data_IF_358881827554
#
_entry.id   IF_358881827554
#
_cell.length_a   1.000
_cell.length_b   1.000
_cell.length_c   1.000
_cell.angle_alpha   90.00
_cell.angle_beta   90.00
_cell.angle_gamma   90.00
#
_symmetry.space_group_name_H-M   'P 1'
#
loop_
_entity.id
_entity.type
_entity.pdbx_description
1 polymer ?
#
# COMPACT_ATOMS: atom_id res chain seq x y z
N UNK A 1 -18.43 3.84 -17.86
CA UNK A 1 -17.91 4.28 -18.91
C UNK A 1 -16.66 3.26 -19.83
N UNK A 2 -16.60 3.45 -21.09
CA UNK A 2 -16.01 1.82 -22.01
C UNK A 2 -17.03 0.97 -22.83
N UNK A 3 -15.71 0.03 -23.26
CA UNK A 3 -17.19 -0.99 -23.94
C UNK A 3 -16.49 -2.61 -22.90
N UNK A 4 -17.81 -3.49 -23.17
CA UNK A 4 -17.03 -4.35 -22.52
C UNK A 4 -16.97 -5.62 -23.32
N UNK A 5 -15.66 -6.23 -22.96
CA UNK A 5 -15.32 -7.63 -23.17
C UNK A 5 -15.50 -8.99 -22.63
N UNK A 6 -16.24 -9.80 -23.24
CA UNK A 6 -16.70 -11.10 -22.23
C UNK A 6 -16.11 -11.85 -22.88
N UNK A 7 -15.01 -12.13 -22.38
CA UNK A 7 -14.30 -13.97 -22.61
C UNK A 7 -14.03 -15.39 -21.70
N UNK A 8 -14.77 -15.87 -22.67
CA UNK A 8 -15.45 -17.38 -21.76
C UNK A 8 -14.06 -17.91 -21.13
N UNK A 9 -13.46 -18.75 -20.51
CA UNK A 9 -12.91 -19.20 -20.02
C UNK A 9 -13.03 -20.65 -19.57
N UNK A 10 -12.15 -21.52 -19.42
CA UNK A 10 -12.61 -22.63 -18.98
C UNK A 10 -13.09 -22.72 -17.73
N UNK A 11 -13.65 -24.16 -16.89
CA UNK A 11 -14.81 -24.01 -16.22
C UNK A 11 -15.87 -22.76 -15.85
N UNK A 12 -16.33 -22.77 -16.80
CA UNK A 12 -17.83 -21.47 -16.46
C UNK A 12 -17.66 -20.47 -16.40
N UNK A 13 -16.15 -20.06 -16.22
CA UNK A 13 -16.06 -18.41 -15.46
C UNK A 13 -15.88 -17.67 -17.11
N UNK A 14 -16.80 -16.09 -16.91
CA UNK A 14 -16.53 -15.53 -17.63
C UNK A 14 -15.63 -14.54 -16.80
N UNK A 15 -14.59 -14.06 -18.17
CA UNK A 15 -14.05 -12.77 -17.43
C UNK A 15 -14.73 -11.61 -18.27
N UNK A 16 -14.90 -10.28 -17.86
CA UNK A 16 -15.26 -8.89 -17.57
C UNK A 16 -14.41 -8.50 -17.94
N UNK A 17 -14.25 -7.36 -18.89
CA UNK A 17 -13.03 -6.70 -19.13
C UNK A 17 -13.42 -5.46 -19.58
N UNK A 18 -13.57 -4.54 -18.88
CA UNK A 18 -14.05 -3.04 -19.35
C UNK A 18 -12.82 -2.21 -19.76
N UNK A 19 -13.08 -2.24 -21.02
CA UNK A 19 -12.05 -1.42 -21.91
C UNK A 19 -12.59 -0.13 -22.15
N UNK A 20 -11.36 0.71 -21.49
CA UNK A 20 -11.56 2.58 -21.28
C UNK A 20 -10.43 2.91 -21.47
N UNK A 21 -10.04 4.07 -22.23
CA UNK A 21 -9.15 5.06 -22.33
C UNK A 21 -8.72 5.41 -21.23
N UNK A 22 -7.44 5.75 -20.91
CA UNK A 22 -6.24 6.05 -20.12
C UNK A 22 -6.99 7.17 -19.14
N UNK A 23 -7.06 8.28 -19.99
CA UNK A 23 -7.62 9.36 -18.64
C UNK A 23 -9.27 9.25 -18.32
N UNK A 24 -9.93 8.71 -19.04
CA UNK A 24 -11.20 7.81 -18.72
C UNK A 24 -11.24 6.74 -17.43
N UNK A 25 -10.00 6.41 -17.76
CA UNK A 25 -9.87 5.01 -16.39
C UNK A 25 -9.39 5.87 -15.36
N UNK A 26 -8.80 6.94 -15.35
CA UNK A 26 -8.13 8.07 -13.96
C UNK A 26 -8.98 9.03 -13.39
N UNK A 27 -10.52 9.03 -14.39
CA UNK A 27 -11.78 9.80 -13.34
C UNK A 27 -12.00 8.63 -12.33
N UNK A 28 -12.31 7.35 -12.49
CA UNK A 28 -12.78 6.29 -11.61
C UNK A 28 -11.81 5.96 -10.97
N UNK A 29 -10.60 6.17 -10.97
CA UNK A 29 -9.41 5.56 -10.09
C UNK A 29 -8.95 6.79 -9.22
N UNK A 30 -8.79 7.94 -9.73
CA UNK A 30 -8.54 9.08 -8.47
C UNK A 30 -9.15 9.33 -7.41
N UNK A 31 -10.53 9.55 -7.36
CA UNK A 31 -11.37 10.14 -6.24
C UNK A 31 -11.66 8.60 -5.18
N UNK A 32 -11.69 7.26 -5.79
CA UNK A 32 -11.69 6.44 -4.67
C UNK A 32 -10.06 6.23 -4.19
N UNK A 33 -9.21 6.08 -4.76
CA UNK A 33 -7.83 6.09 -4.52
C UNK A 33 -7.40 7.52 -3.01
N UNK A 34 -7.86 8.52 -3.11
CA UNK A 34 -7.38 9.44 -2.56
C UNK A 34 -8.01 9.71 -1.68
N UNK A 35 -9.22 11.09 -2.60
CA UNK A 35 -10.00 11.16 -1.32
C UNK A 35 -11.65 11.26 -2.31
N UNK A 36 -12.82 10.34 -1.21
CA UNK A 36 -13.98 10.38 -1.92
C UNK A 36 -14.84 11.98 -2.34
N UNK A 37 -14.45 13.08 -2.05
CA UNK A 37 -14.95 14.24 -1.94
C UNK A 37 -14.22 15.10 -1.47
N UNK A 38 -12.73 15.66 -2.65
CA UNK A 38 -11.71 16.81 -1.98
C UNK A 38 -12.46 18.14 -2.46
N UNK A 39 -11.77 19.15 -1.69
CA UNK A 39 -11.78 20.34 -1.23
C UNK A 39 -10.84 20.97 -2.04
N UNK A 40 -10.63 22.47 -2.53
CA UNK A 40 -9.73 23.48 -3.62
C UNK A 40 -8.54 23.22 -3.04
N UNK A 41 -8.43 23.41 -2.18
CA UNK A 41 -7.13 23.00 -1.04
C UNK A 41 -6.27 21.33 -1.15
N UNK A 42 -6.97 20.73 -1.43
CA UNK A 42 -6.80 19.08 -1.88
C UNK A 42 -6.62 18.71 -3.62
N UNK A 43 -7.28 19.94 -4.23
CA UNK A 43 -6.97 19.61 -6.11
C UNK A 43 -5.17 19.55 -6.31
N UNK A 44 -4.48 20.17 -5.28
CA UNK A 44 -2.70 19.76 -5.78
C UNK A 44 -2.78 18.15 -5.43
N UNK A 45 -3.25 17.57 -4.69
CA UNK A 45 -3.18 16.23 -4.32
C UNK A 45 -3.80 15.35 -5.01
N UNK A 46 -4.95 15.58 -5.48
CA UNK A 46 -5.42 15.13 -6.55
C UNK A 46 -4.72 15.09 -7.90
N UNK A 47 -3.92 16.10 -8.59
CA UNK A 47 -3.25 16.12 -9.63
C UNK A 47 -1.89 15.84 -9.54
N UNK A 48 -1.55 14.98 -8.05
CA UNK A 48 -0.38 14.20 -7.85
C UNK A 48 -0.83 12.70 -8.19
N UNK A 49 -2.13 12.62 -7.84
CA UNK A 49 -2.40 11.26 -7.51
C UNK A 49 -3.03 11.19 -9.15
N UNK A 50 -3.46 11.85 -10.00
CA UNK A 50 -3.92 11.41 -11.47
C UNK A 50 -2.61 10.67 -11.98
N UNK A 51 -1.07 11.88 -11.88
CA UNK A 51 -0.18 11.89 -12.66
C UNK A 51 0.74 10.58 -11.96
N UNK A 52 0.32 10.34 -10.80
CA UNK A 52 1.15 9.28 -10.00
C UNK A 52 0.47 7.29 -10.90
N UNK A 53 -0.80 7.77 -11.03
CA UNK A 53 -2.28 6.18 -11.20
C UNK A 53 -1.35 6.65 -12.90
N UNK A 54 -1.64 7.73 -13.46
CA UNK A 54 -1.36 7.33 -14.85
C UNK A 54 -0.26 6.78 -15.70
N UNK A 55 1.30 6.82 -14.72
CA UNK A 55 2.20 6.37 -14.44
C UNK A 55 2.46 4.55 -13.95
N UNK A 56 1.22 4.46 -13.00
CA UNK A 56 1.20 3.07 -12.65
C UNK A 56 0.70 2.45 -13.92
N UNK A 57 -0.81 2.58 -14.16
CA UNK A 57 -1.61 2.27 -15.47
C UNK A 57 -0.06 2.06 -16.77
N UNK A 58 0.42 2.88 -17.05
CA UNK A 58 1.13 2.93 -18.03
C UNK A 58 2.15 1.75 -17.95
N UNK A 59 2.68 1.65 -16.64
CA UNK A 59 3.63 0.76 -16.24
C UNK A 59 3.09 -0.76 -16.43
N UNK A 60 2.01 -1.08 -16.25
CA UNK A 60 1.19 -1.94 -15.94
C UNK A 60 0.76 -2.56 -17.08
N UNK A 61 0.38 -1.87 -18.56
CA UNK A 61 -0.25 -2.25 -19.62
C UNK A 61 1.30 -2.84 -20.36
N UNK A 62 2.50 -1.82 -19.80
CA UNK A 62 3.64 -2.45 -20.21
C UNK A 62 3.62 -4.14 -20.37
N UNK A 63 3.68 -4.24 -19.22
CA UNK A 63 3.92 -5.72 -18.30
C UNK A 63 2.90 -6.50 -18.57
N UNK A 64 1.94 -6.39 -19.31
CA UNK A 64 0.56 -7.33 -19.22
C UNK A 64 0.92 -8.19 -20.35
N UNK A 65 2.17 -8.76 -20.49
CA UNK A 65 2.63 -9.65 -21.77
C UNK A 65 2.46 -11.18 -21.24
N UNK A 66 1.33 -11.61 -20.36
CA UNK A 66 0.81 -12.48 -20.00
C UNK A 66 -0.88 -12.41 -19.78
N UNK A 67 -1.55 -11.84 -19.74
CA UNK A 67 -2.71 -11.39 -18.79
C UNK A 67 -3.51 -11.00 -20.19
N UNK A 68 -4.95 -11.20 -20.17
CA UNK A 68 -6.04 -11.04 -21.12
C UNK A 68 -6.12 -9.26 -20.51
N UNK A 69 -5.67 -8.96 -20.04
CA UNK A 69 -6.40 -7.29 -19.73
C UNK A 69 -5.16 -6.54 -18.57
N UNK A 70 -5.28 -5.18 -18.50
CA UNK A 70 -4.26 -4.21 -18.40
C UNK A 70 -3.83 -4.35 -16.60
N UNK A 71 -5.07 -3.82 -15.88
CA UNK A 71 -5.21 -3.92 -14.75
C UNK A 71 -6.21 -4.19 -14.42
N UNK A 72 -6.27 -5.01 -12.65
CA UNK A 72 -7.15 -5.40 -11.93
C UNK A 72 -8.39 -3.86 -11.35
N UNK A 73 -9.22 -3.65 -11.12
CA UNK A 73 -10.17 -2.93 -10.33
C UNK A 73 -10.23 -2.48 -9.15
N UNK A 74 -9.12 -3.44 -8.39
CA UNK A 74 -9.33 -3.21 -6.69
C UNK A 74 -7.74 -2.93 -6.34
N UNK A 75 -7.70 -3.96 -5.01
CA UNK A 75 -6.46 -3.02 -3.98
C UNK A 75 -5.04 -3.82 -5.05
N UNK A 76 -5.35 -4.86 -5.82
CA UNK A 76 -4.45 -5.61 -6.36
C UNK A 76 -3.86 -4.86 -7.21
N UNK A 77 -4.19 -3.62 -8.07
CA UNK A 77 -3.33 -3.02 -8.86
C UNK A 77 -3.83 -1.48 -8.44
N UNK A 78 -5.91 -1.00 -8.69
CA UNK A 78 -6.12 0.52 -8.51
C UNK A 78 -7.47 0.23 -8.54
N UNK A 79 -7.99 0.72 -7.54
CA UNK A 79 -9.21 0.54 -7.05
C UNK A 79 -10.16 1.89 -7.90
N UNK A 80 -10.68 1.34 -9.05
CA UNK A 80 -11.49 1.78 -10.40
C UNK A 80 -13.08 1.14 -10.12
N UNK A 81 -14.00 2.18 -9.43
CA UNK A 81 -15.35 2.24 -9.40
C UNK A 81 -16.25 2.49 -11.08
N UNK A 82 -15.91 2.68 -12.29
CA UNK A 82 -16.51 3.27 -13.07
C UNK A 82 -16.86 4.98 -12.60
N UNK A 83 -18.09 4.74 -13.39
CA UNK A 83 -18.90 5.91 -13.52
C UNK A 83 -19.47 6.65 -11.80
N UNK A 84 -19.97 5.81 -11.54
CA UNK A 84 -19.82 5.85 -9.67
C UNK A 84 -19.00 6.85 -8.92
N UNK A 85 -17.39 6.10 -8.97
CA UNK A 85 -16.24 7.35 -9.02
C UNK A 85 -16.64 8.92 -9.45
N UNK A 86 -17.18 9.65 -10.25
CA UNK A 86 -16.87 10.30 -10.41
C UNK A 86 -16.89 11.37 -9.77
N UNK A 87 -16.28 12.54 -9.67
CA UNK A 87 -16.37 13.65 -8.92
C UNK A 87 -15.77 15.01 -9.50
N UNK A 88 -16.17 15.83 -9.83
CA UNK A 88 -16.06 17.48 -10.88
C UNK A 88 -14.57 18.15 -10.35
N UNK A 89 -14.07 17.69 -8.75
CA UNK A 89 -12.88 18.90 -8.55
C UNK A 89 -11.46 17.52 -9.30
N UNK A 90 -11.81 16.13 -8.81
CA UNK A 90 -10.73 14.75 -9.24
C UNK A 90 -10.65 14.97 -10.43
N UNK A 91 -11.77 15.29 -11.43
CA UNK A 91 -11.55 14.67 -13.08
C UNK A 91 -11.70 16.44 -13.33
N UNK A 92 -11.64 17.55 -12.76
CA UNK A 92 -10.94 18.42 -13.38
C UNK A 92 -8.91 17.88 -12.68
N UNK A 93 -8.85 18.09 -11.83
CA UNK A 93 -7.37 16.89 -11.66
C UNK A 93 -6.80 16.83 -12.60
N UNK A 94 -7.81 15.15 -13.24
CA UNK A 94 -7.49 14.37 -14.37
C UNK A 94 -7.03 15.54 -15.32
N UNK A 95 -7.92 16.27 -16.33
CA UNK A 95 -8.35 17.13 -17.14
C UNK A 95 -6.11 17.93 -17.27
N UNK A 96 -6.43 18.54 -16.22
CA UNK A 96 -5.43 19.61 -16.15
C UNK A 96 -3.90 19.31 -16.21
N UNK A 97 -4.01 17.65 -15.59
CA UNK A 97 -2.83 16.62 -15.90
C UNK A 97 -2.68 15.92 -16.80
N UNK A 98 -3.61 15.92 -17.75
CA UNK A 98 -3.88 15.06 -18.95
C UNK A 98 -2.32 15.02 -19.56
N UNK A 99 -1.82 14.11 -19.97
CA UNK A 99 -0.80 13.33 -20.39
C UNK A 99 0.63 14.04 -20.03
N UNK A 100 0.11 13.84 -18.52
CA UNK A 100 1.22 14.75 -17.64
C UNK A 100 1.85 13.49 -16.89
N UNK A 101 3.30 12.40 -16.92
CA UNK A 101 3.88 11.88 -16.02
C UNK A 101 5.47 11.71 -15.64
N UNK A 102 5.65 11.42 -14.93
CA UNK A 102 6.90 11.24 -13.93
C UNK A 102 8.03 10.46 -14.57
N UNK A 103 8.97 10.70 -15.16
CA UNK A 103 10.10 10.14 -16.13
C UNK A 103 11.24 9.78 -15.20
N UNK A 104 12.02 9.18 -15.04
CA UNK A 104 13.29 8.70 -14.43
C UNK A 104 14.10 7.92 -15.86
N UNK A 105 15.59 8.42 -16.24
CA UNK A 105 16.23 8.20 -17.44
C UNK A 105 15.53 8.19 -18.23
N UNK A 106 14.38 8.87 -18.84
CA UNK A 106 13.95 9.38 -20.23
C UNK A 106 13.14 7.68 -20.36
N UNK A 107 12.60 6.99 -19.03
CA UNK A 107 11.58 6.37 -18.91
C UNK A 107 10.01 6.47 -18.22
N UNK A 108 9.33 6.11 -18.08
CA UNK A 108 8.01 6.14 -17.30
C UNK A 108 8.59 6.04 -15.91
N UNK A 109 8.45 6.38 -14.97
CA UNK A 109 8.51 5.73 -13.56
C UNK A 109 7.60 4.99 -12.71
N UNK A 110 8.47 4.10 -12.29
CA UNK A 110 7.23 3.32 -11.56
C UNK A 110 6.54 3.84 -10.49
N UNK A 111 5.42 4.66 -10.23
CA UNK A 111 4.81 5.53 -9.10
C UNK A 111 4.00 4.74 -8.12
N UNK A 112 4.62 3.89 -7.27
CA UNK A 112 4.07 3.21 -6.25
C UNK A 112 3.09 4.39 -5.08
N UNK A 113 1.98 4.44 -4.98
CA UNK A 113 0.86 5.17 -3.90
C UNK A 113 0.37 4.11 -2.95
N UNK A 114 0.54 4.68 -1.50
CA UNK A 114 -0.50 3.93 -0.37
C UNK A 114 -0.94 5.23 0.19
N UNK A 115 -1.74 4.41 1.62
CA UNK A 115 -2.71 5.26 1.99
C UNK A 115 -2.21 6.37 3.01
N UNK A 116 -1.06 5.86 4.16
CA UNK A 116 -0.94 6.69 5.34
C UNK A 116 0.68 5.63 5.57
N UNK A 117 1.95 6.65 5.75
CA UNK A 117 3.43 6.73 5.87
C UNK A 117 3.53 5.80 6.91
N UNK A 118 2.66 6.97 8.13
CA UNK A 118 3.40 6.82 9.51
C UNK A 118 4.40 8.04 9.34
N UNK A 119 4.84 8.62 8.42
CA UNK A 119 6.15 10.12 8.85
C UNK A 119 7.08 9.49 8.23
N UNK A 120 7.21 7.68 7.64
CA UNK A 120 8.60 7.67 6.66
C UNK A 120 7.98 6.95 5.89
N UNK A 121 8.29 7.13 4.77
CA UNK A 121 8.51 6.25 3.29
C UNK A 121 9.42 4.88 3.43
N UNK A 122 8.84 4.03 2.27
CA UNK A 122 9.98 2.80 2.60
C UNK A 122 10.76 2.58 1.09
N UNK A 123 11.89 2.02 1.41
CA UNK A 123 12.48 1.44 -0.15
C UNK A 123 11.83 0.60 -0.21
N UNK A 124 11.66 0.61 -1.85
CA UNK A 124 10.78 -0.39 -2.37
C UNK A 124 11.36 -1.78 -2.41
N UNK A 125 12.51 -2.19 -2.03
CA UNK A 125 12.79 -3.50 -1.87
C UNK A 125 13.27 -4.19 -0.83
N UNK A 126 13.02 -2.93 0.57
CA UNK A 126 12.70 -3.72 1.66
C UNK A 126 11.18 -4.33 1.42
N UNK A 127 10.07 -3.89 1.09
CA UNK A 127 8.39 -4.25 1.02
C UNK A 127 8.55 -5.73 -0.01
N UNK A 128 8.96 -5.34 -1.34
CA UNK A 128 9.04 -6.44 -2.21
C UNK A 128 10.61 -6.86 -2.69
N UNK A 129 10.20 -8.75 -2.47
CA UNK A 129 11.21 -9.36 -2.90
C UNK A 129 11.59 -8.91 -4.34
N UNK A 130 13.12 -9.17 -4.71
CA UNK A 130 13.06 -9.44 -6.28
C UNK A 130 12.54 -8.00 -7.17
N UNK A 131 12.15 -7.02 -6.48
CA UNK A 131 12.36 -5.37 -6.93
C UNK A 131 13.87 -4.93 -7.56
N UNK A 132 13.90 -4.53 -8.64
CA UNK A 132 15.45 -3.80 -9.03
C UNK A 132 15.36 -2.68 -7.91
N UNK A 133 16.30 -2.05 -8.05
CA UNK A 133 17.18 -0.92 -6.90
C UNK A 133 16.57 0.18 -8.07
N UNK A 134 15.90 1.20 -7.31
CA UNK A 134 14.48 2.27 -7.96
C UNK A 134 15.35 3.37 -7.12
N UNK A 135 16.35 4.22 -7.76
CA UNK A 135 17.02 5.14 -7.17
C UNK A 135 15.92 6.66 -6.69
N UNK A 136 14.63 6.39 -7.17
CA UNK A 136 13.61 7.41 -6.04
C UNK A 136 12.90 6.97 -5.75
N UNK A 137 12.91 5.19 -5.27
CA UNK A 137 12.19 4.89 -4.23
C UNK A 137 12.86 4.46 -3.30
N UNK A 138 13.71 4.75 -2.43
CA UNK A 138 14.74 4.66 -1.27
C UNK A 138 14.14 4.93 0.01
N UNK A 139 12.54 5.52 0.20
CA UNK A 139 12.09 5.40 1.07
C UNK A 139 12.73 7.45 1.83
N UNK A 140 11.47 8.30 2.09
CA UNK A 140 12.10 9.27 2.46
C UNK A 140 11.52 10.32 4.00
N UNK A 141 11.77 11.10 4.70
CA UNK A 141 10.77 11.43 5.90
C UNK A 141 9.50 12.45 5.22
N UNK A 142 8.57 11.99 5.55
CA UNK A 142 7.60 12.72 5.52
C UNK A 142 7.01 13.85 6.88
N UNK A 143 7.56 14.33 6.91
CA UNK A 143 7.78 15.04 7.90
C UNK A 143 7.66 16.67 7.58
N UNK A 144 6.73 17.64 7.61
CA UNK A 144 6.83 19.30 7.54
C UNK A 144 8.04 19.36 8.69
N UNK A 145 8.58 20.26 7.60
CA UNK A 145 10.02 20.90 8.75
C UNK A 145 9.81 22.11 9.46
N UNK A 146 8.21 22.74 9.36
CA UNK A 146 7.76 23.92 9.89
C UNK A 146 7.31 23.02 11.14
N UNK A 147 6.41 22.32 11.08
CA UNK A 147 5.74 22.09 12.11
C UNK A 147 6.33 20.68 13.04
N UNK A 148 7.02 20.02 12.38
CA UNK A 148 7.81 18.76 12.92
C UNK A 148 6.98 17.88 12.86
N UNK A 149 5.55 17.77 12.48
CA UNK A 149 4.40 16.73 12.29
C UNK A 149 4.73 16.43 11.13
N UNK A 150 4.53 14.89 11.03
CA UNK A 150 4.39 13.63 9.44
C UNK A 150 3.07 14.66 8.73
N UNK A 151 3.17 15.34 7.40
CA UNK A 151 2.24 15.45 6.35
C UNK A 151 0.85 14.84 6.27
N UNK A 152 1.15 13.08 6.61
CA UNK A 152 -0.20 12.32 6.90
C UNK A 152 -0.55 12.51 7.90
N UNK A 153 -0.44 13.28 9.08
CA UNK A 153 -1.00 12.98 10.51
C UNK A 153 -2.53 13.07 10.70
N UNK A 154 -3.39 13.89 9.68
CA UNK A 154 -4.60 14.18 10.16
C UNK A 154 -5.13 12.88 8.89
N UNK A 155 -4.83 11.88 9.20
CA UNK A 155 -5.02 10.47 7.90
C UNK A 155 -5.79 9.91 9.48
N UNK A 156 -7.54 9.67 9.08
CA UNK A 156 -7.78 8.75 9.97
C UNK A 156 -7.66 7.26 10.36
N UNK A 157 -6.47 7.18 9.10
CA UNK A 157 -5.76 5.69 9.53
C UNK A 157 -4.43 5.63 9.71
N UNK A 158 -4.18 7.13 10.59
CA UNK A 158 -2.61 7.22 10.99
C UNK A 158 -2.10 6.77 11.71
N UNK A 159 -2.84 6.09 13.00
CA UNK A 159 -2.51 5.36 14.26
C UNK A 159 -3.74 4.19 14.17
N UNK A 160 -3.39 2.91 14.49
CA UNK A 160 -4.07 1.65 15.02
C UNK A 160 -4.04 0.80 15.91
N UNK A 161 -4.88 0.04 16.09
CA UNK A 161 -4.16 -0.88 17.72
C UNK A 161 -5.44 -2.07 16.79
N UNK A 162 -4.53 -3.37 17.24
CA UNK A 162 -5.32 -4.57 16.87
C UNK A 162 -4.27 -5.45 17.83
N UNK A 163 -5.53 -5.73 18.17
CA UNK A 163 -5.69 -6.90 19.70
C UNK A 163 -5.80 -8.34 19.23
N UNK A 164 -5.19 -9.93 19.93
CA UNK A 164 -5.83 -10.97 19.39
C UNK A 164 -5.74 -11.82 20.74
N UNK A 165 -6.61 -12.25 21.37
CA UNK A 165 -6.30 -13.85 21.57
C UNK A 165 -5.49 -14.56 21.70
N UNK A 166 -5.21 -15.43 22.61
CA UNK A 166 -4.16 -16.78 22.48
C UNK A 166 -5.02 -17.45 21.46
N UNK A 167 -6.17 -18.27 21.06
CA UNK A 167 -6.55 -19.16 20.51
C UNK A 167 -6.80 -18.29 19.05
N UNK A 168 -6.91 -16.73 19.36
CA UNK A 168 -7.30 -16.14 17.50
C UNK A 168 -5.53 -16.21 17.09
N UNK A 169 -4.84 -15.65 18.06
CA UNK A 169 -3.08 -15.64 17.51
C UNK A 169 -2.96 -17.38 17.13
N UNK A 170 -2.78 -18.31 17.59
CA UNK A 170 -2.87 -19.80 17.24
C UNK A 170 -3.01 -20.51 16.12
N UNK A 171 -4.49 -19.36 15.87
CA UNK A 171 -5.51 -20.08 14.35
C UNK A 171 -5.09 -19.23 13.12
N UNK A 172 -4.52 -17.84 13.46
CA UNK A 172 -4.15 -16.80 12.87
C UNK A 172 -3.15 -17.57 11.86
N UNK A 173 -1.61 -17.37 12.68
CA UNK A 173 -0.56 -17.91 12.12
C UNK A 173 -0.81 -19.55 11.39
N UNK A 174 -1.12 -20.61 12.37
CA UNK A 174 -1.18 -21.79 11.19
C UNK A 174 -2.03 -21.63 9.89
N UNK A 175 -3.01 -20.70 10.06
CA UNK A 175 -3.60 -20.60 9.18
C UNK A 175 -2.95 -19.70 7.91
N UNK A 176 -1.93 -18.79 8.23
CA UNK A 176 -1.25 -17.60 6.81
C UNK A 176 -0.13 -17.56 6.71
N UNK A 177 0.71 -18.32 7.99
CA UNK A 177 2.09 -19.26 7.81
C UNK A 177 2.57 -18.78 6.44
N UNK A 178 2.31 -20.28 5.76
CA UNK A 178 2.87 -20.24 4.50
C UNK A 178 2.54 -19.67 3.43
N UNK A 179 1.35 -18.91 3.55
CA UNK A 179 1.08 -16.87 2.85
C UNK A 179 1.95 -16.29 3.31
N UNK A 180 1.88 -16.05 4.46
CA UNK A 180 3.16 -14.86 4.79
C UNK A 180 4.79 -15.09 4.56
N UNK A 181 4.90 -16.91 4.48
CA UNK A 181 6.47 -17.09 3.97
C UNK A 181 6.29 -18.01 3.18
N UNK A 182 6.91 -18.67 1.87
CA UNK A 182 6.60 -19.63 0.98
C UNK A 182 7.68 -20.72 1.06
N UNK A 183 8.69 -20.32 2.17
CA UNK A 183 9.37 -21.50 2.80
C UNK A 183 8.44 -22.51 3.67
N UNK A 184 7.26 -22.06 4.12
CA UNK A 184 6.48 -23.17 4.35
C UNK A 184 5.45 -23.37 3.91
N UNK A 185 5.08 -24.59 4.25
CA UNK A 185 3.60 -25.13 3.34
C UNK A 185 2.62 -25.42 4.51
N UNK A 186 1.56 -25.83 3.66
CA UNK A 186 -0.07 -25.46 4.20
C UNK A 186 -0.36 -26.59 5.05
N UNK A 187 0.61 -27.42 5.43
CA UNK A 187 0.98 -29.02 6.40
C UNK A 187 1.86 -28.63 7.67
N UNK A 188 2.41 -27.30 7.53
CA UNK A 188 3.23 -26.90 8.55
C UNK A 188 2.11 -27.04 9.85
N UNK A 189 2.63 -27.80 10.55
CA UNK A 189 1.54 -27.63 12.25
C UNK A 189 2.37 -26.42 12.99
N UNK A 190 1.82 -25.36 13.08
CA UNK A 190 2.00 -24.71 14.35
C UNK A 190 1.30 -25.13 15.76
N UNK A 191 2.47 -24.96 16.54
CA UNK A 191 2.16 -25.37 17.80
C UNK A 191 2.00 -24.29 18.82
N UNK A 192 1.14 -24.57 19.47
CA UNK A 192 0.86 -23.62 20.99
C UNK A 192 2.37 -22.07 20.83
N UNK A 193 1.81 -21.29 20.78
CA UNK A 193 2.80 -20.10 20.61
C UNK A 193 2.63 -19.34 22.58
N UNK A 194 4.30 -18.87 22.52
CA UNK A 194 4.39 -18.86 23.61
C UNK A 194 5.05 -17.63 23.67
N UNK A 195 6.20 -16.67 21.99
CA UNK A 195 6.74 -15.72 22.62
C UNK A 195 6.32 -15.20 20.83
N UNK A 196 6.07 -13.43 20.28
CA UNK A 196 6.15 -13.09 19.21
C UNK A 196 7.08 -12.30 19.29
N UNK A 197 8.29 -12.00 18.78
CA UNK A 197 8.95 -10.88 19.11
C UNK A 197 9.39 -10.25 17.79
N UNK A 198 9.50 -8.66 17.74
CA UNK A 198 10.75 -8.15 16.35
C UNK A 198 12.02 -8.35 16.74
N UNK A 199 12.69 -9.14 15.26
CA UNK A 199 14.09 -9.46 15.21
C UNK A 199 15.05 -8.09 14.76
N UNK A 200 14.18 -7.46 13.88
CA UNK A 200 14.90 -6.33 13.20
C UNK A 200 13.70 -5.17 12.78
N UNK A 201 14.45 -4.15 12.65
CA UNK A 201 13.51 -3.03 11.95
C UNK A 201 14.30 -2.37 10.98
N UNK A 202 13.63 -2.03 9.56
CA UNK A 202 14.24 -0.86 8.42
C UNK A 202 14.79 0.36 9.45
N UNK A 203 15.49 1.22 8.39
CA UNK A 203 15.35 3.03 8.40
C UNK A 203 14.09 3.24 8.59
N UNK A 204 13.40 2.75 7.95
CA UNK A 204 11.82 3.64 8.01
C UNK A 204 11.04 2.82 9.64
N UNK A 205 11.60 2.19 10.48
CA UNK A 205 11.03 1.75 11.69
C UNK A 205 10.10 0.94 11.54
N UNK A 206 9.53 0.08 10.31
CA UNK A 206 9.25 -0.58 9.49
C UNK A 206 9.65 -2.30 9.99
N UNK A 207 8.53 -3.14 10.66
CA UNK A 207 9.30 -4.56 11.17
C UNK A 207 9.84 -4.96 9.70
N UNK A 208 11.24 -5.57 10.41
CA UNK A 208 12.08 -5.81 8.83
C UNK A 208 11.54 -7.52 9.15
N UNK A 209 12.32 -8.14 10.18
CA UNK A 209 11.49 -9.49 10.79
C UNK A 209 11.08 -9.37 12.06
N UNK A 210 10.18 -10.85 11.63
CA UNK A 210 9.17 -11.19 13.00
C UNK A 210 9.94 -12.68 13.72
N UNK A 211 9.96 -13.25 14.41
CA UNK A 211 10.41 -14.75 15.04
C UNK A 211 9.08 -15.04 15.87
N UNK A 212 8.46 -16.14 15.56
CA UNK A 212 7.11 -16.82 16.48
C UNK A 212 7.77 -17.84 17.02
N UNK A 213 7.56 -18.19 17.98
CA UNK A 213 8.27 -19.29 19.19
C UNK A 213 7.28 -20.36 19.77
N UNK A 214 7.26 -21.70 19.24
CA UNK A 214 6.07 -22.53 19.94
C UNK A 214 6.87 -22.69 21.17
N UNK A 215 5.34 -23.90 21.77
CA UNK A 215 6.06 -24.58 23.36
C UNK A 215 6.95 -25.79 22.95
N UNK A 216 6.85 -26.36 21.79
CA UNK A 216 7.60 -27.46 21.31
C UNK A 216 9.38 -26.70 21.34
N UNK A 217 9.61 -25.12 21.32
CA UNK A 217 11.14 -24.82 21.18
C UNK A 217 10.61 -24.48 19.55
N UNK A 218 10.09 -24.81 18.46
CA UNK A 218 10.13 -24.49 17.32
C UNK A 218 10.06 -22.61 17.12
N UNK A 219 10.88 -22.55 16.23
CA UNK A 219 10.56 -21.25 15.54
C UNK A 219 10.27 -21.10 14.20
N UNK A 220 9.58 -19.66 13.96
CA UNK A 220 9.22 -19.85 12.64
C UNK A 220 9.26 -18.00 12.49
N UNK A 221 9.69 -18.15 10.90
CA UNK A 221 10.10 -16.68 10.81
C UNK A 221 9.17 -15.54 9.62
N UNK A 222 9.21 -14.59 9.35
CA UNK A 222 8.03 -14.08 8.22
C UNK A 222 8.86 -12.59 8.47
N UNK A 223 8.79 -12.17 7.22
CA UNK A 223 9.66 -10.53 6.46
C UNK A 223 8.62 -10.01 6.04
N UNK A 224 9.06 -8.70 6.14
CA UNK A 224 9.00 -7.58 5.18
C UNK A 224 7.20 -7.21 5.08
N UNK A 225 6.65 -6.68 4.22
CA UNK A 225 5.49 -6.37 4.31
C UNK A 225 4.29 -7.75 4.05
N UNK A 226 4.99 -8.83 3.97
CA UNK A 226 4.48 -10.16 4.15
C UNK A 226 4.03 -10.63 5.57
N UNK A 227 4.42 -9.76 6.54
CA UNK A 227 4.03 -9.82 8.44
C UNK A 227 2.48 -9.20 8.32
N UNK A 228 2.12 -8.61 7.61
CA UNK A 228 0.76 -8.25 7.50
C UNK A 228 -0.03 -9.25 6.80
N UNK A 229 0.11 -10.15 6.41
CA UNK A 229 -0.70 -11.32 6.18
C UNK A 229 -1.07 -12.43 7.45
N UNK A 230 0.13 -12.48 8.55
CA UNK A 230 -0.21 -13.01 9.45
C UNK A 230 -1.20 -12.41 10.56
N UNK A 231 -1.46 -11.35 10.95
CA UNK A 231 -1.89 -10.38 11.90
C UNK A 231 -3.01 -10.26 10.95
N UNK A 232 -3.90 -10.93 10.26
CA UNK A 232 -5.06 -10.15 9.33
C UNK A 232 -6.09 -10.04 10.36
N UNK A 233 -6.96 -8.68 10.09
CA UNK A 233 -7.72 -7.96 10.75
C UNK A 233 -9.16 -8.73 10.76
N UNK A 234 -10.07 -8.43 11.78
CA UNK A 234 -11.42 -9.02 12.05
C UNK A 234 -12.13 -9.51 10.29
N UNK A 235 -12.57 -8.51 10.09
CA UNK A 235 -12.90 -8.00 8.56
C UNK A 235 -12.23 -8.93 7.28
N UNK A 236 -11.16 -9.46 7.64
CA UNK A 236 -10.73 -10.30 6.66
C UNK A 236 -9.37 -9.25 6.03
N UNK A 237 -9.36 -8.23 5.85
CA UNK A 237 -8.04 -7.51 5.56
C UNK A 237 -6.60 -8.00 6.45
N UNK A 238 -5.70 -7.85 5.50
CA UNK A 238 -4.24 -7.72 5.99
C UNK A 238 -4.36 -6.76 6.78
N UNK A 239 -3.30 -7.15 7.88
CA UNK A 239 -2.99 -5.66 8.90
C UNK A 239 -2.51 -4.40 8.35
N UNK A 240 -3.03 -3.63 8.92
CA UNK A 240 -2.63 -2.43 8.15
C UNK A 240 -1.75 -1.55 7.89
N UNK A 241 0.04 -1.76 8.66
CA UNK A 241 1.28 -1.51 8.00
C UNK A 241 1.89 -2.60 9.08
N UNK A 242 3.24 -2.33 8.60
CA UNK A 242 4.56 -3.22 9.56
C UNK A 242 5.54 -2.15 10.32
N UNK A 243 4.66 -0.63 10.18
CA UNK A 243 5.19 0.25 11.39
C UNK A 243 4.03 -0.19 12.59
N UNK A 244 4.79 -1.10 13.63
CA UNK A 244 3.74 -1.08 14.99
C UNK A 244 4.87 -1.77 15.83
N UNK A 245 4.44 -1.99 17.23
CA UNK A 245 5.00 -2.35 18.44
C UNK A 245 4.05 -3.32 19.05
N UNK A 246 4.81 -4.54 19.70
CA UNK A 246 4.01 -5.50 20.07
C UNK A 246 4.53 -5.54 22.09
N UNK A 247 2.81 -5.48 22.53
CA UNK A 247 2.74 -5.39 23.77
C UNK A 247 1.94 -6.76 23.98
N UNK A 248 2.32 -7.77 24.88
CA UNK A 248 2.08 -9.13 25.12
C UNK A 248 1.56 -8.94 26.32
N UNK A 249 0.52 -9.63 26.92
CA UNK A 249 0.06 -9.57 28.27
C UNK A 249 0.13 -11.08 28.11
N UNK A 250 0.24 -11.47 29.50
CA UNK A 250 0.67 -12.90 30.18
C UNK A 250 -0.55 -13.03 31.10
N UNK A 251 -0.93 -14.32 30.93
CA UNK A 251 -2.01 -14.84 32.08
C UNK A 251 -0.95 -15.06 33.74
N UNK A 252 -1.48 -15.93 34.80
CA UNK A 252 -1.10 -16.07 35.84
C UNK A 252 0.39 -17.29 35.56
N UNK A 253 0.03 -18.12 34.53
CA UNK A 253 1.05 -19.51 34.26
C UNK A 253 2.57 -19.08 33.18
N UNK A 254 2.14 -17.84 33.13
CA UNK A 254 3.07 -17.09 31.59
C UNK A 254 3.11 -17.35 30.29
N UNK A 255 1.66 -17.87 30.09
CA UNK A 255 1.06 -17.89 28.73
C UNK A 255 0.54 -16.78 28.20
N UNK A 256 0.54 -16.82 26.76
CA UNK A 256 -0.29 -15.40 26.22
C UNK A 256 -1.37 -15.30 26.32
N UNK A 257 -2.17 -13.85 27.17
CA UNK A 257 -3.47 -14.64 27.31
C UNK A 257 -3.84 -13.44 26.20
N UNK A 258 -3.12 -12.03 25.91
CA UNK A 258 -3.45 -11.45 24.85
C UNK A 258 -1.80 -10.81 24.35
N UNK A 259 -1.86 -11.03 23.06
CA UNK A 259 -1.28 -9.75 21.82
C UNK A 259 -1.41 -8.82 20.98
N UNK A 260 -1.19 -7.21 21.60
CA UNK A 260 -1.39 -6.41 21.11
C UNK A 260 -0.30 -5.61 20.06
N UNK A 261 -0.92 -5.00 18.93
CA UNK A 261 0.19 -4.53 18.19
C UNK A 261 -0.60 -2.98 18.08
N UNK A 262 0.35 -1.91 18.49
CA UNK A 262 0.16 -0.77 18.08
C UNK A 262 0.77 -0.30 17.05
N UNK A 263 0.05 0.35 16.08
CA UNK A 263 0.97 0.78 14.87
C UNK A 263 0.37 1.80 14.10
N UNK A 264 1.19 2.39 13.28
CA UNK A 264 0.81 3.75 11.97
C UNK A 264 1.09 3.67 11.07
N UNK A 265 0.61 4.38 10.09
CA UNK A 265 0.12 4.18 8.62
C UNK A 265 -0.47 2.94 8.41
N UNK A 266 -1.08 3.06 7.13
CA UNK A 266 -2.20 2.46 6.00
C UNK A 266 -1.27 1.83 5.02
N UNK A 267 -0.96 0.42 4.45
CA UNK A 267 -0.13 0.15 3.43
C UNK A 267 1.22 0.07 3.09
N UNK A 268 1.85 -0.35 1.72
CA UNK A 268 2.87 -0.94 2.38
C UNK A 268 4.15 0.50 2.36
N UNK A 269 4.20 1.50 1.97
CA UNK A 269 4.70 2.68 2.70
C UNK A 269 5.72 2.92 1.54
N UNK A 270 5.86 2.23 0.17
CA UNK A 270 6.57 2.98 -0.97
C UNK A 270 6.04 3.92 -1.75
N UNK A 271 6.94 4.97 -2.31
CA UNK A 271 6.67 6.12 -2.81
C UNK A 271 5.86 6.61 -2.52
N UNK A 272 4.51 7.32 -2.96
CA UNK A 272 3.70 8.50 -2.66
C UNK A 272 2.82 7.98 -1.52
N UNK A 273 2.84 8.77 -0.41
CA UNK A 273 1.67 8.50 0.46
C UNK A 273 0.34 9.78 0.49
N UNK A 274 -0.77 9.01 0.27
CA UNK A 274 -2.17 9.95 -0.44
C UNK A 274 -2.26 11.03 0.31
N UNK A 275 -2.32 10.56 2.07
CA UNK A 275 -2.59 11.34 3.09
C UNK A 275 -1.50 12.34 3.11
N UNK A 276 -0.43 12.33 2.88
CA UNK A 276 0.72 12.89 2.93
C UNK A 276 0.89 14.25 1.74
N UNK A 277 0.50 13.79 0.23
CA UNK A 277 0.44 14.34 -1.01
C UNK A 277 -0.88 15.50 -0.33
N UNK A 278 -2.28 15.09 0.35
CA UNK A 278 -3.33 15.69 1.06
C UNK A 278 -2.84 16.96 1.94
N UNK A 279 -2.11 16.28 3.01
CA UNK A 279 -1.43 17.32 4.30
C UNK A 279 -0.55 18.54 3.22
N UNK A 280 0.35 18.17 2.46
CA UNK A 280 1.02 19.27 1.42
C UNK A 280 0.11 19.99 0.77
N UNK A 281 -1.00 19.32 -0.23
CA UNK A 281 -1.40 20.06 -1.24
C UNK A 281 -2.48 21.37 -0.04
N UNK A 282 -3.06 21.10 1.22
CA UNK A 282 -3.31 21.88 2.14
C UNK A 282 -2.47 23.34 2.80
N UNK A 283 -1.11 22.88 2.82
CA UNK A 283 -0.07 23.88 2.83
C UNK A 283 0.31 24.46 1.79
N UNK A 284 -0.06 24.45 0.56
CA UNK A 284 -0.30 25.33 -0.56
C UNK A 284 1.11 24.70 -1.37
N UNK A 285 1.64 23.40 -1.16
CA UNK A 285 2.63 22.63 -2.34
C UNK A 285 1.66 22.46 -3.27
N UNK A 286 2.24 22.58 -4.80
CA UNK A 286 2.04 22.10 -5.78
C UNK A 286 1.91 20.66 -6.20
N UNK A 287 1.48 20.39 -6.73
CA UNK A 287 1.32 18.62 -7.52
C UNK A 287 2.30 18.42 -7.75
N UNK A 288 3.61 19.45 -8.62
CA UNK A 288 4.85 19.16 -8.52
C UNK A 288 5.82 18.66 -7.53
N UNK A 289 5.79 19.67 -6.94
CA UNK A 289 6.77 20.04 -5.43
C UNK A 289 6.48 18.71 -4.70
N UNK A 290 4.73 18.31 -4.76
CA UNK A 290 4.23 16.82 -3.90
C UNK A 290 5.27 15.52 -4.92
N UNK A 291 4.73 15.64 -6.38
CA UNK A 291 5.62 14.65 -7.06
C UNK A 291 6.95 13.98 -6.73
N UNK A 292 7.65 15.41 -6.82
CA UNK A 292 9.09 15.50 -6.50
C UNK A 292 9.54 15.13 -4.60
N UNK A 293 8.85 15.19 -4.04
CA UNK A 293 8.94 15.02 -2.42
C UNK A 293 9.01 13.26 -2.53
N UNK A 294 8.03 12.61 -3.18
CA UNK A 294 7.82 11.51 -3.06
C UNK A 294 9.11 10.87 -3.71
N UNK A 295 9.30 11.12 -5.32
CA UNK A 295 9.76 10.46 -6.29
C UNK A 295 11.15 11.11 -6.86
N UNK A 296 11.80 11.06 -5.34
CA UNK A 296 13.28 12.20 -5.58
C UNK A 296 13.94 11.78 -6.76
N UNK A 297 14.79 13.04 -7.48
CA UNK A 297 15.36 12.74 -8.77
C UNK A 297 14.77 12.22 -10.07
N UNK A 298 13.47 12.28 -10.15
CA UNK A 298 12.46 12.40 -11.02
C UNK A 298 11.90 13.23 -11.63
N UNK A 299 11.45 13.80 -13.13
CA UNK A 299 11.28 14.82 -13.70
C UNK A 299 10.54 14.40 -14.23
N UNK A 300 9.42 15.16 -14.47
CA UNK A 300 7.92 15.78 -14.79
C UNK A 300 7.92 16.23 -16.32
N UNK A 301 7.20 15.40 -17.27
CA UNK A 301 6.90 15.36 -18.85
C UNK A 301 5.45 15.64 -19.06
N UNK A 302 5.11 15.86 -20.02
CA UNK A 302 3.96 16.29 -20.66
C UNK A 302 4.18 15.34 -22.45
N UNK A 303 3.45 14.03 -22.41
CA UNK A 303 3.85 12.81 -23.36
C UNK A 303 2.67 13.67 -24.54
N UNK A 304 1.26 14.06 -24.24
CA UNK A 304 0.67 14.68 -25.63
C UNK A 304 -0.54 15.54 -24.65
#
# INVERSE_FOLDING_TARGET
PGEFELIPTRENIVLIINMVGLETYLRGVVPNELVNNPTDDELQACMAQAVAARNYAIYKIAEADSQQFDVYSDTRDQVYSGIEGYRPLADSAVKMTAGIIVEYNGAPARCFFHSTCGGQTERVQNVWQGQPALPYLQGISDIDSTTGAPFCVDSPRFYWTQSFSSDILDNLITKYLAIANPGYTTRTLVGRITNISIIDRFSSFRVDSLQITTLDGKKYFVRSDRIRYLFRQPDGGILRSTLFRIEIKRNKYGDIQELTLRGQGNGHGVGMCQWGAIGMSRKGYDYKQILSHYYPGTTIKKIY
#
